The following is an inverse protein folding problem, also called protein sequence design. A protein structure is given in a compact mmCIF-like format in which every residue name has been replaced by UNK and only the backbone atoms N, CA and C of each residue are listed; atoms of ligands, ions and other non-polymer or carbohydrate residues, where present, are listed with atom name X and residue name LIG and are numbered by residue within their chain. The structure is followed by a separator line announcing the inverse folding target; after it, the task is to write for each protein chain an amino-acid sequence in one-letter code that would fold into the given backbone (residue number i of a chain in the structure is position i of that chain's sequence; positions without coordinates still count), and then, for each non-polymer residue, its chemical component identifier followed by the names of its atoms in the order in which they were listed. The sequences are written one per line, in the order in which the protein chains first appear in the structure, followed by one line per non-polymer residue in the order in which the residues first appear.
data_IF_922870750186
#
_entry.id   IF_922870750186
#
_cell.length_a   1.000
_cell.length_b   1.000
_cell.length_c   1.000
_cell.angle_alpha   90.00
_cell.angle_beta   90.00
_cell.angle_gamma   90.00
#
_symmetry.space_group_name_H-M   'P 1'
#
loop_
_entity.id
_entity.type
_entity.pdbx_description
1 polymer ?
#
# COMPACT_ATOMS: atom_id res chain seq x y z
N UNK A 1 2.55 28.99 -8.62
CA UNK A 1 2.65 27.93 -7.40
C UNK A 1 1.15 28.14 -6.81
N UNK A 2 1.05 29.31 -5.97
CA UNK A 2 0.22 29.62 -5.50
C UNK A 2 -1.43 30.10 -5.96
N UNK A 3 -1.94 29.93 -7.13
CA UNK A 3 -2.83 29.82 -7.84
C UNK A 3 -3.72 28.33 -8.41
N UNK A 4 -2.57 27.39 -7.90
CA UNK A 4 -2.61 25.94 -8.69
C UNK A 4 -3.35 25.57 -7.48
N UNK A 5 -2.60 25.84 -6.75
CA UNK A 5 -2.80 25.22 -5.14
C UNK A 5 -4.78 25.28 -4.62
N UNK A 6 -4.66 26.84 -5.23
CA UNK A 6 -5.96 27.91 -4.98
C UNK A 6 -7.47 26.93 -5.32
N UNK A 7 -6.82 26.83 -6.84
CA UNK A 7 -7.79 26.49 -7.47
C UNK A 7 -8.22 24.87 -7.33
N UNK A 8 -7.43 24.00 -7.26
CA UNK A 8 -6.95 22.67 -7.00
C UNK A 8 -8.05 22.34 -5.39
N UNK A 9 -7.98 23.27 -4.36
CA UNK A 9 -8.79 23.18 -2.73
C UNK A 9 -9.92 23.62 -3.24
N UNK A 10 -10.44 24.26 -4.21
CA UNK A 10 -11.72 24.92 -4.59
C UNK A 10 -11.95 23.65 -5.26
N UNK A 11 -11.65 23.28 -6.12
CA UNK A 11 -12.68 21.87 -6.89
C UNK A 11 -12.32 20.72 -5.57
N UNK A 12 -11.53 19.90 -5.09
CA UNK A 12 -11.44 19.50 -4.19
C UNK A 12 -12.39 19.72 -3.41
N UNK A 13 -13.06 20.81 -2.53
CA UNK A 13 -14.39 21.07 -1.95
C UNK A 13 -15.46 21.04 -2.58
N UNK A 14 -15.22 21.70 -3.95
CA UNK A 14 -17.23 20.84 -4.31
C UNK A 14 -17.56 19.49 -4.70
N UNK A 15 -16.53 18.56 -5.01
CA UNK A 15 -16.47 17.19 -5.21
C UNK A 15 -17.11 16.71 -3.87
N UNK A 16 -16.28 16.91 -2.89
CA UNK A 16 -16.69 16.47 -1.44
C UNK A 16 -18.21 16.95 -0.72
N UNK A 17 -18.15 18.57 -1.30
CA UNK A 17 -19.71 19.11 -0.81
C UNK A 17 -20.88 17.91 -1.45
N UNK A 18 -20.62 17.61 -2.71
CA UNK A 18 -21.63 16.85 -3.48
C UNK A 18 -20.91 15.36 -3.48
N UNK A 19 -21.03 14.74 -2.12
CA UNK A 19 -21.18 13.69 -1.77
C UNK A 19 -19.77 12.68 -1.92
N UNK A 20 -18.64 12.96 -2.49
CA UNK A 20 -17.57 12.23 -2.99
C UNK A 20 -16.90 12.18 -1.87
N UNK A 21 -16.03 10.77 -2.05
CA UNK A 21 -15.30 10.41 -1.16
C UNK A 21 -13.76 10.54 -1.75
N UNK A 22 -12.76 11.09 -0.87
CA UNK A 22 -11.89 11.78 -1.51
C UNK A 22 -10.51 11.53 -0.46
N UNK A 23 -9.65 10.59 -1.06
CA UNK A 23 -8.26 10.55 -0.66
C UNK A 23 -7.37 11.50 -1.18
N UNK A 24 -6.36 12.37 -0.55
CA UNK A 24 -5.33 13.46 -0.95
C UNK A 24 -4.18 12.48 -0.30
N UNK A 25 -2.75 12.27 -1.50
CA UNK A 25 -1.52 12.39 -0.72
C UNK A 25 -0.78 13.47 -1.25
N UNK A 26 -0.44 14.07 -0.41
CA UNK A 26 0.70 14.99 -0.71
C UNK A 26 2.26 15.67 0.12
N UNK A 27 3.09 16.07 -0.85
CA UNK A 27 4.19 16.11 0.44
C UNK A 27 4.62 17.44 0.23
N UNK A 28 3.57 18.74 0.42
CA UNK A 28 3.16 20.56 0.39
C UNK A 28 2.50 21.07 1.49
N UNK A 29 2.10 20.51 2.35
CA UNK A 29 1.12 20.52 3.05
C UNK A 29 0.27 21.67 2.70
N UNK A 30 -0.40 21.62 1.39
CA UNK A 30 -1.29 22.38 0.37
C UNK A 30 -2.55 22.16 1.00
N UNK A 31 -3.07 20.83 1.78
CA UNK A 31 -4.12 20.74 2.46
C UNK A 31 -4.80 20.60 3.19
N UNK A 32 -3.80 21.27 4.32
CA UNK A 32 -4.31 21.05 6.14
C UNK A 32 -5.23 22.22 6.17
N UNK A 33 -5.16 23.10 5.67
CA UNK A 33 -6.30 24.30 5.94
C UNK A 33 -8.01 23.85 5.63
N UNK A 34 -7.86 23.18 4.62
CA UNK A 34 -8.98 22.53 3.83
C UNK A 34 -10.10 21.37 4.91
N UNK A 35 -8.74 20.45 5.22
CA UNK A 35 -8.93 19.18 5.83
C UNK A 35 -9.43 19.79 7.14
N UNK A 36 -8.85 20.82 8.22
CA UNK A 36 -9.06 21.34 8.67
C UNK A 36 -10.49 21.59 9.17
N UNK A 37 -10.71 22.55 7.96
CA UNK A 37 -12.50 23.31 8.20
C UNK A 37 -13.42 21.90 7.65
N UNK A 38 -13.20 20.91 6.76
CA UNK A 38 -13.70 20.19 6.94
C UNK A 38 -14.16 18.91 8.26
N UNK A 39 -13.29 18.95 8.73
CA UNK A 39 -12.95 18.44 10.61
C UNK A 39 -14.25 19.15 11.02
N UNK A 40 -14.00 20.65 11.50
CA UNK A 40 -14.62 21.06 11.96
C UNK A 40 -16.09 21.04 11.48
N UNK A 41 -16.57 21.17 10.12
CA UNK A 41 -17.82 21.37 9.52
C UNK A 41 -18.94 20.30 9.96
N UNK A 42 -17.96 19.03 10.32
CA UNK A 42 -18.25 17.53 10.31
C UNK A 42 -18.09 17.05 11.43
N UNK A 43 -17.88 17.63 12.62
CA UNK A 43 -17.47 17.70 14.06
C UNK A 43 -16.72 16.36 14.34
N UNK A 44 -15.70 16.40 13.77
CA UNK A 44 -14.58 15.26 13.35
C UNK A 44 -14.81 14.13 12.50
N UNK A 45 -15.90 13.97 12.27
CA UNK A 45 -16.10 12.48 11.43
C UNK A 45 -15.36 12.66 9.73
N UNK A 46 -15.37 13.73 9.24
CA UNK A 46 -14.25 13.80 8.29
C UNK A 46 -13.05 14.39 8.46
N UNK A 47 -12.30 14.87 7.31
CA UNK A 47 -11.22 15.92 7.64
C UNK A 47 -10.27 15.51 8.34
N UNK A 48 -9.57 13.81 8.13
CA UNK A 48 -8.86 13.49 8.86
C UNK A 48 -7.41 13.61 7.92
N UNK A 49 -6.30 13.84 8.91
CA UNK A 49 -5.46 13.73 8.63
C UNK A 49 -4.13 13.44 8.77
N UNK A 50 -3.53 12.91 7.99
CA UNK A 50 -2.30 11.82 8.43
C UNK A 50 -1.20 12.58 8.39
N UNK A 51 0.31 12.44 9.11
CA UNK A 51 1.49 12.92 9.02
C UNK A 51 2.75 11.68 9.42
N UNK A 52 3.22 11.56 8.75
CA UNK A 52 4.05 10.66 8.96
C UNK A 52 5.58 11.63 9.25
N UNK A 53 5.27 11.18 10.89
CA UNK A 53 6.62 11.30 11.47
C UNK A 53 7.65 10.40 12.17
N UNK A 54 8.81 10.46 12.64
CA UNK A 54 9.65 9.91 13.11
C UNK A 54 9.13 8.93 14.74
N UNK A 55 8.71 9.90 15.64
CA UNK A 55 7.42 9.58 16.57
C UNK A 55 6.43 9.02 16.55
N UNK A 56 5.64 9.22 15.53
CA UNK A 56 4.59 8.44 14.76
C UNK A 56 4.14 8.08 13.39
N UNK A 57 5.16 7.53 13.20
CA UNK A 57 5.16 7.00 11.71
C UNK A 57 3.86 5.90 11.57
N UNK A 58 3.12 6.24 10.02
CA UNK A 58 2.27 5.75 9.54
C UNK A 58 2.75 4.20 9.40
N UNK A 59 1.74 3.50 10.03
CA UNK A 59 1.92 1.75 9.77
C UNK A 59 0.44 0.92 9.44
N UNK A 60 1.21 0.31 9.00
CA UNK A 60 0.13 -0.68 7.93
C UNK A 60 0.23 -2.90 8.68
N UNK A 61 -0.48 -3.00 7.82
CA UNK A 61 -0.87 -4.20 7.73
C UNK A 61 -1.57 -4.77 6.62
N UNK A 62 -0.62 -5.28 5.07
CA UNK A 62 -1.27 -5.81 4.17
C UNK A 62 -1.28 -6.45 3.74
N UNK A 63 -0.95 -7.51 4.97
CA UNK A 63 -1.52 -9.29 4.63
C UNK A 63 -2.21 -9.56 5.59
N UNK A 64 -3.41 -8.25 6.73
CA UNK A 64 -4.49 -9.16 7.02
C UNK A 64 -5.61 -8.49 6.13
N UNK A 65 -6.38 -9.21 6.09
CA UNK A 65 -8.04 -9.18 5.77
C UNK A 65 -9.27 -9.47 6.40
N UNK A 66 -9.86 -8.64 6.99
CA UNK A 66 -11.05 -8.60 8.20
C UNK A 66 -12.01 -10.09 7.72
N UNK A 67 -12.15 -10.37 6.66
CA UNK A 67 -13.45 -11.60 6.42
C UNK A 67 -12.51 -13.00 5.45
N UNK A 68 -10.66 -12.65 5.87
CA UNK A 68 -9.79 -13.24 6.01
C UNK A 68 -9.74 -14.19 4.56
N UNK A 69 -10.49 -13.57 3.27
CA UNK A 69 -10.57 -13.74 2.07
C UNK A 69 -9.75 -13.02 1.14
N UNK A 70 -8.53 -13.88 0.39
CA UNK A 70 -7.75 -13.12 -0.44
C UNK A 70 -8.12 -13.38 -1.73
N UNK A 71 -8.81 -12.11 -2.33
CA UNK A 71 -9.18 -12.18 -4.14
C UNK A 71 -7.45 -12.14 -4.68
N UNK A 72 -8.10 -12.13 -6.17
CA UNK A 72 -7.03 -12.02 -7.06
C UNK A 72 -6.35 -10.64 -7.64
N UNK A 73 -7.14 -9.89 -6.67
CA UNK A 73 -6.71 -8.32 -6.87
C UNK A 73 -5.93 -8.40 -5.12
N UNK A 74 -5.92 -8.64 -4.16
CA UNK A 74 -5.06 -8.58 -3.34
C UNK A 74 -3.93 -9.42 -3.29
N UNK A 75 -3.84 -10.75 -3.70
CA UNK A 75 -2.56 -11.19 -4.06
C UNK A 75 -1.52 -10.62 -4.99
N UNK A 76 -2.45 -9.90 -6.10
CA UNK A 76 -1.52 -8.87 -6.87
C UNK A 76 -0.82 -7.51 -6.04
N UNK A 77 -2.01 -7.24 -5.44
CA UNK A 77 -1.34 -5.61 -4.33
C UNK A 77 -0.05 -6.70 -3.72
N UNK A 78 -0.45 -7.94 -3.02
CA UNK A 78 0.74 -8.06 -2.32
C UNK A 78 2.04 -8.07 -2.76
N UNK A 79 1.89 -9.24 -3.83
CA UNK A 79 3.34 -9.20 -5.17
C UNK A 79 3.98 -8.00 -5.64
N UNK A 80 2.81 -7.19 -5.58
CA UNK A 80 3.69 -5.83 -6.27
C UNK A 80 4.59 -5.32 -5.14
N UNK A 81 3.76 -5.01 -3.82
CA UNK A 81 4.42 -4.54 -2.72
C UNK A 81 5.68 -5.21 -2.69
N UNK A 82 5.92 -6.58 -2.90
CA UNK A 82 6.76 -7.38 -2.36
C UNK A 82 8.10 -6.92 -3.52
N UNK A 83 7.83 -6.53 -4.72
CA UNK A 83 8.55 -6.40 -5.52
C UNK A 83 9.03 -5.07 -5.42
N UNK A 84 7.94 -4.18 -5.31
CA UNK A 84 8.76 -2.19 -4.76
C UNK A 84 9.66 -2.57 -3.48
N UNK A 85 9.44 -3.81 -2.76
CA UNK A 85 10.57 -3.25 -1.57
C UNK A 85 12.18 -4.50 -2.13
N UNK A 86 11.75 -5.03 -2.79
CA UNK A 86 12.89 -5.82 -3.70
C UNK A 86 13.84 -5.31 -4.33
N UNK A 87 13.05 -4.77 -5.58
CA UNK A 87 13.71 -4.10 -6.71
C UNK A 87 13.83 -2.83 -6.22
N UNK A 88 14.53 -1.64 -7.21
CA UNK A 88 14.68 -0.52 -7.82
C UNK A 88 14.32 -0.04 -8.71
N UNK A 89 13.94 0.83 -8.41
CA UNK A 89 13.12 1.66 -9.33
C UNK A 89 13.15 1.45 -11.12
N UNK A 90 14.87 0.96 -11.29
CA UNK A 90 15.53 0.85 -12.71
C UNK A 90 15.37 -0.16 -12.91
N UNK A 91 15.17 -1.42 -12.39
CA UNK A 91 15.24 -2.94 -11.80
C UNK A 91 13.79 -3.81 -12.50
N UNK A 92 13.41 -4.28 -13.61
CA UNK A 92 12.40 -4.56 -13.52
C UNK A 92 12.83 -6.12 -13.31
N UNK A 93 11.36 -6.29 -12.48
CA UNK A 93 11.83 -8.45 -12.14
C UNK A 93 11.84 -8.94 -13.90
N UNK A 94 12.49 -9.97 -13.61
CA UNK A 94 12.33 -11.20 -14.30
C UNK A 94 10.82 -12.12 -14.30
N UNK A 95 10.07 -12.57 -15.37
CA UNK A 95 9.19 -13.27 -15.13
C UNK A 95 9.31 -14.31 -13.90
N UNK A 96 10.63 -15.41 -14.01
CA UNK A 96 11.06 -16.42 -13.00
C UNK A 96 11.16 -15.70 -11.88
N UNK A 97 11.22 -14.48 -11.45
CA UNK A 97 11.23 -13.99 -10.31
C UNK A 97 9.65 -13.54 -10.11
N UNK A 98 8.63 -13.14 -10.91
CA UNK A 98 7.39 -12.64 -10.52
C UNK A 98 6.67 -13.93 -10.01
N UNK A 99 6.90 -15.20 -11.08
CA UNK A 99 6.30 -16.63 -10.95
C UNK A 99 6.39 -16.78 -9.09
N UNK A 100 7.68 -16.97 -8.97
CA UNK A 100 8.59 -17.20 -7.70
C UNK A 100 7.70 -16.75 -6.61
N UNK A 101 7.15 -15.41 -6.75
CA UNK A 101 6.62 -14.90 -5.69
C UNK A 101 5.08 -14.82 -5.75
N UNK A 102 4.30 -14.74 -6.84
CA UNK A 102 3.32 -15.22 -6.94
C UNK A 102 3.13 -17.18 -6.07
N UNK A 103 4.01 -17.39 -6.24
CA UNK A 103 3.92 -18.91 -5.42
C UNK A 103 4.42 -19.14 -3.80
N UNK A 104 4.95 -17.92 -3.75
CA UNK A 104 5.11 -17.79 -2.62
C UNK A 104 4.12 -17.03 -1.48
N UNK A 105 3.30 -15.91 -2.28
CA UNK A 105 2.23 -15.97 -1.54
C UNK A 105 1.04 -16.23 -1.38
N UNK A 106 0.84 -17.38 -2.94
CA UNK A 106 -0.19 -17.91 -2.60
C UNK A 106 -0.30 -19.48 -1.69
N UNK A 107 1.03 -20.29 -1.60
CA UNK A 107 1.43 -20.74 -0.49
C UNK A 107 1.76 -20.44 1.10
N UNK A 108 1.59 -19.54 0.94
CA UNK A 108 1.17 -18.96 2.42
C UNK A 108 0.14 -18.33 2.94
N UNK A 109 -0.71 -17.97 2.12
CA UNK A 109 -2.21 -17.85 2.38
C UNK A 109 -2.83 -19.15 2.54
N UNK A 110 -2.23 -20.31 1.59
CA UNK A 110 -2.86 -21.55 1.81
C UNK A 110 -2.61 -22.08 3.18
N UNK A 111 -1.10 -21.54 3.64
CA UNK A 111 -1.08 -21.89 5.51
C UNK A 111 -1.64 -21.01 6.08
N UNK A 112 -1.83 -20.27 5.94
CA UNK A 112 -2.71 -19.09 6.77
C UNK A 112 -4.40 -19.52 7.17
N UNK A 113 -4.90 -20.44 5.80
CA UNK A 113 -6.00 -21.27 6.38
C UNK A 113 -5.98 -22.15 7.14
N UNK A 114 -5.29 -23.30 7.04
CA UNK A 114 -4.40 -24.24 7.21
C UNK A 114 -4.33 -24.16 8.84
N UNK A 115 -3.39 -23.11 9.40
CA UNK A 115 -2.95 -22.88 10.58
C UNK A 115 -3.68 -21.90 10.94
N UNK A 116 -4.47 -21.33 11.75
CA UNK A 116 -5.19 -20.09 12.47
C UNK A 116 -4.34 -19.63 13.48
N UNK A 117 -3.31 -20.43 14.34
CA UNK A 117 -2.48 -19.75 15.12
C UNK A 117 -1.24 -18.99 14.36
N UNK A 118 -1.37 -18.53 13.37
CA UNK A 118 -0.33 -18.03 12.37
C UNK A 118 -1.27 -16.26 12.13
N UNK A 119 -0.52 -15.26 13.11
CA UNK A 119 -1.08 -14.14 12.54
C UNK A 119 -0.52 -13.26 11.41
N UNK A 120 -1.41 -13.67 10.06
CA UNK A 120 -1.06 -12.58 8.81
C UNK A 120 0.01 -11.26 9.19
N UNK A 121 0.78 -10.66 9.02
CA UNK A 121 2.42 -10.02 9.11
C UNK A 121 3.01 -10.15 8.00
N UNK A 122 3.53 -9.06 7.65
CA UNK A 122 4.87 -9.12 7.09
C UNK A 122 6.18 -10.37 7.66
N UNK A 123 5.93 -10.10 8.87
CA UNK A 123 6.82 -10.62 9.38
C UNK A 123 6.41 -12.23 9.37
N UNK A 124 5.27 -12.93 9.18
CA UNK A 124 5.04 -13.96 9.57
C UNK A 124 5.45 -14.38 8.19
N UNK A 125 5.14 -14.12 7.21
CA UNK A 125 5.36 -13.73 5.85
C UNK A 125 6.73 -14.02 5.57
N UNK A 126 7.49 -13.30 6.27
CA UNK A 126 9.43 -13.37 5.93
C UNK A 126 9.66 -15.11 6.65
N UNK A 127 9.29 -15.18 7.88
CA UNK A 127 9.25 -16.28 8.42
C UNK A 127 9.20 -17.47 7.31
N UNK A 128 7.97 -17.66 6.79
CA UNK A 128 7.08 -18.73 6.04
C UNK A 128 8.62 -18.51 4.62
N UNK A 129 8.67 -17.41 4.08
CA UNK A 129 9.61 -17.89 3.35
C UNK A 129 10.99 -17.96 3.46
N UNK A 130 11.50 -17.86 4.80
CA UNK A 130 12.91 -18.21 5.65
C UNK A 130 12.50 -19.63 5.35
N UNK A 131 11.73 -20.04 5.89
CA UNK A 131 11.47 -21.89 6.31
C UNK A 131 10.76 -22.38 5.22
N UNK A 132 9.83 -22.90 5.04
CA UNK A 132 8.95 -23.34 4.19
C UNK A 132 8.91 -23.63 2.38
N UNK A 133 8.79 -22.18 2.30
CA UNK A 133 9.81 -21.99 1.28
C UNK A 133 11.35 -21.99 0.50
N UNK A 134 11.71 -22.00 1.60
CA UNK A 134 13.34 -22.15 1.02
C UNK A 134 13.07 -23.85 1.14
N UNK A 135 12.52 -24.45 1.83
CA UNK A 135 12.86 -25.82 1.64
C UNK A 135 11.75 -26.19 0.10
N UNK A 136 10.48 -25.72 -0.26
CA UNK A 136 10.14 -26.10 -1.19
C UNK A 136 11.49 -25.86 -2.62
N UNK A 137 11.53 -24.59 -2.49
CA UNK A 137 12.44 -24.18 -3.21
C UNK A 137 13.99 -25.37 -3.74
N UNK A 138 14.44 -26.10 -2.63
CA UNK A 138 15.36 -26.88 -2.36
C UNK A 138 14.80 -28.26 -3.04
N UNK A 139 13.41 -28.55 -2.76
CA UNK A 139 13.16 -29.97 -3.52
C UNK A 139 12.56 -29.70 -5.23
N UNK A 140 12.50 -28.60 -5.30
CA UNK A 140 12.46 -28.02 -6.73
C UNK A 140 13.39 -27.75 -7.68
N UNK A 141 14.45 -27.25 -6.78
CA UNK A 141 15.84 -27.58 -7.37
C UNK A 141 15.80 -25.99 -7.90
N UNK A 142 15.40 -25.04 -7.91
CA UNK A 142 14.83 -23.59 -8.61
C UNK A 142 16.44 -23.19 -8.52
N UNK A 143 16.67 -22.56 -9.53
CA UNK A 143 18.46 -22.01 -9.57
C UNK A 143 18.30 -20.52 -9.17
N UNK A 144 19.52 -19.98 -8.46
CA UNK A 144 19.20 -18.59 -7.90
C UNK A 144 19.16 -17.70 -8.76
N UNK A 145 19.85 -18.02 -10.36
CA UNK A 145 19.66 -17.35 -11.20
C UNK A 145 18.02 -17.12 -11.38
N UNK A 146 17.17 -18.13 -11.12
CA UNK A 146 15.79 -17.94 -11.73
C UNK A 146 14.85 -17.49 -10.28
N UNK A 147 15.47 -17.30 -8.88
CA UNK A 147 14.91 -16.67 -7.62
C UNK A 147 16.25 -16.55 -7.01
N UNK A 148 16.77 -15.69 -6.65
CA UNK A 148 17.76 -15.61 -5.51
C UNK A 148 16.95 -14.92 -3.99
N UNK A 149 16.77 -16.23 -3.37
CA UNK A 149 15.95 -16.55 -2.33
C UNK A 149 17.03 -15.55 -1.16
N UNK A 150 18.60 -15.79 -0.69
CA UNK A 150 19.13 -14.78 0.33
C UNK A 150 19.42 -13.31 -0.27
N UNK A 151 19.07 -13.07 -1.47
CA UNK A 151 19.18 -11.46 -1.66
C UNK A 151 18.05 -10.94 -1.68
N UNK A 152 16.70 -11.95 -2.01
CA UNK A 152 15.58 -11.60 -1.13
C UNK A 152 15.11 -11.00 0.15
N UNK A 153 15.59 -12.09 1.11
CA UNK A 153 15.60 -11.88 2.44
C UNK A 153 16.47 -10.86 2.98
N UNK A 154 17.66 -10.74 2.23
CA UNK A 154 18.30 -9.61 2.71
C UNK A 154 18.20 -8.30 2.59
N UNK A 155 17.74 -8.15 0.93
CA UNK A 155 17.03 -6.44 0.96
C UNK A 155 15.86 -6.24 1.69
N UNK A 156 14.89 -7.66 1.74
CA UNK A 156 13.45 -7.25 2.61
C UNK A 156 13.94 -7.51 4.52
N UNK A 157 15.09 -7.51 4.84
CA UNK A 157 15.09 -8.03 6.39
C UNK A 157 14.83 -6.34 7.04
N UNK A 158 15.31 -4.96 6.40
CA UNK A 158 14.82 -3.95 7.14
C UNK A 158 13.22 -3.63 7.52
N UNK A 159 12.33 -4.43 6.98
CA UNK A 159 11.09 -4.36 7.22
C UNK A 159 11.05 -5.84 7.96
N UNK A 160 11.46 -6.59 8.47
CA UNK A 160 11.36 -7.60 9.32
C UNK A 160 11.50 -6.72 10.85
N UNK A 161 11.19 -7.94 11.70
CA UNK A 161 11.07 -7.39 12.98
C UNK A 161 12.92 -7.31 13.66
N UNK A 162 13.45 -6.16 13.92
CA UNK A 162 14.40 -5.77 14.60
C UNK A 162 14.69 -4.68 13.99
N UNK A 163 14.57 -4.70 12.52
CA UNK A 163 14.72 -4.05 11.24
C UNK A 163 14.62 -2.51 11.68
N UNK A 164 14.90 -1.28 10.77
CA UNK A 164 14.53 0.12 10.60
C UNK A 164 13.30 0.18 10.42
N UNK A 165 12.86 -0.36 9.38
CA UNK A 165 11.29 -0.25 9.44
C UNK A 165 10.28 -1.32 9.56
N UNK A 166 10.11 -2.03 11.07
CA UNK A 166 9.76 -3.28 11.42
C UNK A 166 8.31 -2.88 11.80
N UNK A 167 8.16 -1.14 11.81
CA UNK A 167 6.86 -0.76 12.71
C UNK A 167 5.95 -0.76 11.13
N UNK A 168 6.25 -0.69 9.70
CA UNK A 168 5.90 -0.30 8.42
C UNK A 168 4.42 -1.68 7.98
N UNK A 169 4.64 -2.40 8.14
CA UNK A 169 3.82 -3.51 7.48
C UNK A 169 3.84 -4.71 8.52
N UNK A 170 3.48 -4.27 9.76
CA UNK A 170 3.02 -5.60 11.01
C UNK A 170 2.34 -5.15 12.00
N UNK A 171 1.32 -4.03 11.94
CA UNK A 171 0.76 -3.28 12.56
C UNK A 171 -0.45 -4.37 13.09
N UNK A 172 -0.81 -4.05 14.31
CA UNK A 172 -1.75 -5.09 14.96
C UNK A 172 -3.12 -4.08 14.66
N UNK A 173 -2.91 -2.43 14.52
CA UNK A 173 -4.33 -1.96 14.15
C UNK A 173 -4.59 -1.39 12.86
N UNK A 174 -5.77 -1.99 12.17
CA UNK A 174 -6.47 -1.47 10.92
C UNK A 174 -6.45 -0.04 11.13
N UNK A 175 -6.09 0.88 9.69
CA UNK A 175 -6.62 2.14 9.68
C UNK A 175 -8.68 1.86 9.39
N UNK A 176 -9.15 2.25 9.96
CA UNK A 176 -10.63 2.37 9.68
C UNK A 176 -11.36 3.55 9.26
N UNK A 177 -10.70 3.61 7.94
CA UNK A 177 -11.16 5.04 6.62
C UNK A 177 -12.63 4.53 6.06
N UNK A 178 -13.24 3.52 6.60
CA UNK A 178 -14.42 3.01 5.52
C UNK A 178 -15.76 4.36 5.56
N UNK A 179 -15.99 5.07 6.79
CA UNK A 179 -17.11 6.06 6.68
C UNK A 179 -16.23 7.50 6.70
N UNK A 180 -15.40 7.42 6.61
CA UNK A 180 -14.29 8.92 6.55
C UNK A 180 -14.61 9.30 4.90
N UNK A 181 -14.63 10.11 4.96
CA UNK A 181 -15.02 10.80 3.03
C UNK A 181 -14.13 12.01 3.17
N UNK A 182 -13.24 12.62 3.37
CA UNK A 182 -11.93 13.55 3.56
C UNK A 182 -10.93 13.08 4.39
N UNK A 183 -9.70 12.28 3.41
CA UNK A 183 -8.79 11.87 3.85
C UNK A 183 -7.42 12.61 3.84
N UNK A 184 -6.44 12.67 3.99
CA UNK A 184 -5.59 13.37 3.83
C UNK A 184 -3.92 12.71 4.41
N UNK A 185 -3.06 12.01 3.24
CA UNK A 185 -2.01 12.15 4.13
C UNK A 185 -1.07 12.59 3.30
N UNK A 186 -0.33 13.39 4.91
CA UNK A 186 0.47 14.22 4.12
C UNK A 186 2.33 13.33 4.52
N UNK A 187 3.28 13.53 3.30
CA UNK A 187 4.16 13.03 3.39
C UNK A 187 5.53 13.49 2.97
N UNK A 188 5.78 14.80 3.45
CA UNK A 188 6.53 15.54 3.36
C UNK A 188 7.68 15.10 4.02
N UNK A 189 7.67 14.27 5.29
CA UNK A 189 8.98 14.25 6.16
C UNK A 189 9.78 12.85 5.36
N UNK A 190 8.92 12.48 4.51
CA UNK A 190 9.27 10.81 3.68
C UNK A 190 9.61 11.66 2.02
N UNK A 191 9.61 12.72 2.03
CA UNK A 191 9.55 13.01 0.79
C UNK A 191 10.89 12.74 0.17
N UNK A 192 12.29 13.27 0.44
CA UNK A 192 13.12 12.48 -0.43
C UNK A 192 13.78 11.06 0.13
N UNK A 193 12.67 10.14 0.43
CA UNK A 193 13.31 8.74 1.18
C UNK A 193 12.79 8.40 0.05
N UNK A 194 13.72 7.60 -1.11
CA UNK A 194 13.40 6.97 -2.71
C UNK A 194 12.85 5.45 -2.27
N UNK A 195 13.20 5.10 -0.78
CA UNK A 195 12.63 3.77 -0.47
C UNK A 195 11.53 3.42 0.01
N UNK A 196 10.83 4.57 1.20
CA UNK A 196 9.51 4.42 1.93
C UNK A 196 8.40 5.42 1.19
N UNK A 197 8.71 6.41 0.41
CA UNK A 197 7.56 7.15 -0.03
C UNK A 197 6.75 6.40 -1.15
N UNK A 198 7.73 5.31 -2.40
CA UNK A 198 6.92 4.30 -3.21
C UNK A 198 6.14 3.57 -2.22
N UNK A 199 6.60 2.82 -1.24
CA UNK A 199 6.35 1.99 -0.68
C UNK A 199 4.91 2.75 0.32
N UNK A 200 5.22 3.71 1.06
CA UNK A 200 4.13 3.93 2.00
C UNK A 200 2.42 4.22 0.68
N UNK A 201 2.94 5.44 -0.65
CA UNK A 201 2.32 5.60 -1.23
C UNK A 201 1.48 4.33 -2.15
N UNK A 202 2.32 3.26 -2.28
CA UNK A 202 1.19 2.29 -2.74
C UNK A 202 0.02 1.57 -1.55
N UNK A 203 0.92 1.25 -0.48
CA UNK A 203 -0.04 0.84 0.23
C UNK A 203 -1.15 1.88 0.29
N UNK A 204 -1.15 3.13 0.43
CA UNK A 204 -2.06 3.84 1.11
C UNK A 204 -3.33 4.26 -0.45
N UNK A 205 -2.92 3.86 -1.55
CA UNK A 205 -3.58 3.19 -2.42
C UNK A 205 -4.17 2.13 -2.95
N UNK A 206 -3.83 1.20 -2.74
CA UNK A 206 -4.50 -0.06 -2.34
C UNK A 206 -5.27 -0.06 -1.03
N UNK A 207 -5.30 0.62 0.18
CA UNK A 207 -6.19 0.40 1.16
C UNK A 207 -7.11 1.04 0.98
N UNK A 208 -7.18 2.36 0.27
CA UNK A 208 -8.21 3.06 -0.49
C UNK A 208 -9.08 2.33 -1.32
N UNK A 209 -8.14 2.00 -2.62
CA UNK A 209 -8.86 1.76 -3.33
C UNK A 209 -9.71 -0.04 -3.00
N UNK A 210 -9.37 -0.15 -2.12
CA UNK A 210 -10.09 -1.65 -1.73
C UNK A 210 -11.52 -1.41 -0.95
N UNK A 211 -11.32 -0.36 -0.40
CA UNK A 211 -12.38 0.95 0.22
C UNK A 211 -13.25 1.12 -0.43
N UNK A 212 -12.71 1.79 -1.64
CA UNK A 212 -13.63 2.06 -2.63
C UNK A 212 -14.93 0.87 -3.11
N UNK A 213 -13.78 -0.05 -3.71
CA UNK A 213 -14.86 -1.12 -4.29
C UNK A 213 -16.13 -1.56 -3.56
N UNK A 214 -15.89 -1.80 -1.79
CA UNK A 214 -17.19 -1.69 -1.34
C UNK A 214 -17.60 -0.84 -0.80
N UNK A 215 -17.62 0.25 -1.45
CA UNK A 215 -18.90 1.46 -1.22
C UNK A 215 -19.28 1.40 -2.93
N UNK A 216 -20.73 0.66 -3.30
CA UNK A 216 -21.43 0.98 -4.49
C UNK A 216 -22.04 2.56 -4.69
N UNK A 217 -21.85 3.10 -5.67
CA UNK A 217 -22.78 4.17 -6.15
C UNK A 217 -22.28 5.11 -5.51
N UNK A 218 -21.25 5.48 -5.20
CA UNK A 218 -20.40 6.71 -4.53
C UNK A 218 -19.29 7.21 -5.56
N UNK A 219 -19.40 8.81 -5.75
CA UNK A 219 -18.01 9.19 -6.44
C UNK A 219 -16.79 8.94 -5.75
N UNK A 220 -15.67 8.77 -6.14
CA UNK A 220 -14.24 8.46 -5.05
C UNK A 220 -13.36 9.44 -6.28
N UNK A 221 -12.52 9.74 -5.63
CA UNK A 221 -11.98 10.95 -6.15
C UNK A 221 -9.94 10.87 -5.27
N UNK A 222 -9.45 10.24 -6.10
CA UNK A 222 -7.60 9.98 -5.40
C UNK A 222 -6.99 10.86 -6.22
N UNK A 223 -6.55 11.87 -5.10
CA UNK A 223 -5.44 12.96 -5.86
C UNK A 223 -4.20 12.77 -5.46
N UNK A 224 -3.03 12.65 -6.19
CA UNK A 224 -1.99 12.77 -5.61
C UNK A 224 -0.84 13.80 -6.43
N UNK A 225 -0.71 14.41 -5.74
CA UNK A 225 0.24 16.08 -6.10
C UNK A 225 1.85 15.32 -5.47
N UNK A 226 2.84 15.56 -6.07
CA UNK A 226 4.11 15.71 -5.95
C UNK A 226 4.63 14.48 -5.85
N UNK A 227 4.08 13.46 -4.85
CA UNK A 227 3.91 11.91 -4.88
C UNK A 227 4.44 11.08 -6.47
N UNK A 228 3.90 11.27 -7.25
CA UNK A 228 3.52 10.95 -8.49
C UNK A 228 4.63 10.35 -9.03
N UNK A 229 5.62 10.88 -9.08
CA UNK A 229 7.16 10.72 -9.36
C UNK A 229 7.72 9.39 -8.57
N UNK A 230 7.26 9.20 -7.37
CA UNK A 230 7.16 7.86 -7.10
C UNK A 230 6.48 6.66 -7.22
N UNK A 231 5.64 6.60 -7.95
CA UNK A 231 5.12 5.83 -8.72
C UNK A 231 5.43 5.56 -10.28
N UNK A 232 6.23 5.72 -10.82
CA UNK A 232 6.76 5.69 -12.13
C UNK A 232 7.73 4.13 -12.54
N UNK A 233 7.97 3.29 -11.57
CA UNK A 233 8.22 2.57 -12.12
C UNK A 233 7.45 1.76 -13.06
N UNK A 234 7.83 0.60 -13.63
CA UNK A 234 7.16 -0.51 -14.89
C UNK A 234 6.07 -0.92 -13.81
N UNK A 235 6.48 -1.57 -12.28
CA UNK A 235 6.07 -2.24 -11.85
C UNK A 235 4.93 -1.47 -11.11
N UNK A 236 4.78 -0.10 -10.38
CA UNK A 236 3.90 0.52 -10.11
C UNK A 236 2.96 0.88 -10.76
N UNK A 237 3.50 1.39 -12.00
CA UNK A 237 2.43 1.87 -13.39
C UNK A 237 1.31 0.69 -13.58
N UNK A 238 1.94 -0.53 -14.37
CA UNK A 238 1.45 -1.47 -14.51
C UNK A 238 0.40 -1.78 -13.26
N UNK A 239 0.36 -1.87 -12.11
CA UNK A 239 -0.38 -2.13 -11.06
C UNK A 239 -1.62 -1.35 -10.91
N UNK A 240 -1.18 -0.10 -10.89
CA UNK A 240 -1.88 1.66 -10.72
C UNK A 240 -2.97 0.93 -11.73
N UNK A 241 -2.80 1.05 -13.11
CA UNK A 241 -3.30 0.61 -14.46
C UNK A 241 -4.56 -0.68 -13.91
N UNK A 242 -4.12 -1.66 -13.64
CA UNK A 242 -4.52 -2.31 -13.21
C UNK A 242 -5.77 -2.13 -11.59
N UNK A 243 -5.58 -1.52 -11.10
CA UNK A 243 -6.74 -0.79 -10.01
C UNK A 243 -7.31 0.32 -9.81
N UNK A 244 -6.95 0.86 -11.31
CA UNK A 244 -8.22 2.42 -11.75
C UNK A 244 -8.82 1.71 -12.80
N UNK A 245 -8.56 0.15 -13.70
CA UNK A 245 -9.67 -0.17 -14.51
C UNK A 245 -11.26 -0.31 -14.15
N UNK A 246 -12.02 0.08 -14.58
CA UNK A 246 -13.34 -0.23 -14.71
C UNK A 246 -13.72 -1.44 -14.15
N UNK A 247 -13.95 -1.81 -13.48
CA UNK A 247 -14.71 -3.22 -13.22
C UNK A 247 -15.88 -3.18 -14.51
N UNK A 248 -15.12 -4.20 -15.11
CA UNK A 248 -16.15 -4.88 -16.14
C UNK A 248 -17.21 -5.62 -15.53
N UNK A 249 -18.40 -4.89 -15.60
CA UNK A 249 -19.78 -5.45 -14.86
C UNK A 249 -20.09 -7.09 -15.86
N UNK A 250 -19.70 -7.95 -14.95
CA UNK A 250 -19.73 -9.54 -15.90
C UNK A 250 -21.51 -9.55 -15.53
#
# INVERSE_FOLDING_TARGET
IRDRSYLTNHLVRQYWEQGSHILLVDTGNSYQGLCSLIHAKTKGRDGVYFTYTEEAPIAFNPFYVEDGVYDVEKRESLKTLLLTLWKRESEEPTRSEEVALSNAVNLYLSKLRTDRSIVPSFDTFYEFVETDYRRLLEQKRVREKDFDLENFLNVLEPYYKGGEYDYLLNSDKQLDLLDKRFIVFELDNISSNRTLLPVVTLIIMETFISKMRRLKGVRKMILIEECWKALTSANMSSYIRYLCAPVQAA
#
